data_IF_815585642554
#
_entry.id   IF_815585642554
#
_cell.length_a   1.000
_cell.length_b   1.000
_cell.length_c   1.000
_cell.angle_alpha   90.00
_cell.angle_beta   90.00
_cell.angle_gamma   90.00
#
_symmetry.space_group_name_H-M   'P 1'
#
loop_
_entity.id
_entity.type
_entity.pdbx_description
1 polymer ?
#
# COMPACT_ATOMS: atom_id res chain seq x y z
N UNK A 1 23.22 -5.55 -15.50
CA UNK A 1 23.53 -6.32 -14.39
C UNK A 1 24.41 -7.64 -15.73
N UNK A 2 25.77 -7.35 -15.68
CA UNK A 2 26.07 -8.96 -16.50
C UNK A 2 27.10 -9.73 -15.59
N UNK A 3 27.34 -10.82 -16.05
CA UNK A 3 28.35 -11.73 -15.52
C UNK A 3 29.75 -11.09 -15.25
N UNK A 4 29.86 -11.51 -14.10
CA UNK A 4 31.41 -10.53 -13.74
C UNK A 4 30.99 -9.29 -12.99
N UNK A 5 29.99 -8.41 -13.11
CA UNK A 5 29.72 -7.36 -12.26
C UNK A 5 30.01 -7.93 -10.83
N UNK A 6 30.41 -6.76 -10.20
CA UNK A 6 30.57 -6.27 -8.45
C UNK A 6 28.89 -5.42 -8.30
N UNK A 7 28.71 -5.70 -7.29
CA UNK A 7 26.79 -5.06 -7.38
C UNK A 7 27.17 -4.33 -5.99
N UNK A 8 26.90 -3.19 -6.17
CA UNK A 8 27.01 -2.34 -4.93
C UNK A 8 25.27 -1.76 -4.52
N UNK A 9 24.78 -2.34 -3.35
CA UNK A 9 23.82 -1.79 -3.41
C UNK A 9 23.30 -1.22 -1.46
N UNK A 10 22.34 -0.66 -1.15
CA UNK A 10 21.78 -0.28 0.91
C UNK A 10 20.41 -1.36 0.44
N UNK A 11 20.92 -2.72 1.04
CA UNK A 11 19.23 -2.72 1.49
C UNK A 11 19.67 -3.73 2.70
N UNK A 12 19.11 -3.45 3.88
CA UNK A 12 19.32 -4.09 5.16
C UNK A 12 18.52 -5.21 4.98
N UNK A 13 18.31 -6.21 5.46
CA UNK A 13 18.11 -7.54 6.00
C UNK A 13 17.70 -8.22 4.15
N UNK A 14 18.95 -8.34 3.39
CA UNK A 14 18.77 -8.77 2.46
C UNK A 14 18.28 -10.13 2.24
N UNK A 15 16.95 -9.68 1.23
CA UNK A 15 16.23 -11.16 0.62
C UNK A 15 16.45 -12.00 -0.02
N UNK A 16 16.16 -13.21 -0.25
CA UNK A 16 16.05 -14.39 -0.86
C UNK A 16 16.08 -14.22 -2.25
N UNK A 17 15.11 -12.94 -2.55
CA UNK A 17 14.11 -12.95 -4.65
C UNK A 17 15.41 -11.61 -4.88
N UNK A 18 15.91 -11.08 -3.77
CA UNK A 18 17.40 -10.38 -4.77
C UNK A 18 18.53 -11.07 -4.54
N UNK A 19 18.85 -11.76 -3.95
CA UNK A 19 19.97 -12.45 -3.39
C UNK A 19 19.86 -13.69 -5.35
N UNK A 20 18.90 -14.61 -5.50
CA UNK A 20 18.77 -15.44 -6.37
C UNK A 20 18.95 -14.81 -7.46
N UNK A 21 18.27 -13.18 -7.68
CA UNK A 21 18.52 -12.41 -8.71
C UNK A 21 20.26 -12.19 -9.48
N UNK A 22 20.78 -11.91 -8.09
CA UNK A 22 22.32 -11.92 -8.10
C UNK A 22 23.47 -13.18 -8.60
N UNK A 23 22.33 -14.33 -7.88
CA UNK A 23 23.16 -15.39 -8.33
C UNK A 23 22.86 -15.85 -9.77
N UNK A 24 21.44 -15.84 -10.40
CA UNK A 24 21.24 -15.58 -11.78
C UNK A 24 22.37 -14.88 -12.41
N UNK A 25 22.59 -13.42 -12.47
CA UNK A 25 23.00 -13.11 -12.73
C UNK A 25 25.00 -13.19 -12.82
N UNK A 26 24.97 -14.17 -12.08
CA UNK A 26 26.23 -14.38 -12.10
C UNK A 26 27.52 -13.50 -11.83
N UNK A 27 26.81 -12.88 -10.82
CA UNK A 27 27.68 -11.27 -10.01
C UNK A 27 28.89 -12.10 -9.89
N UNK A 28 30.25 -10.81 -9.65
CA UNK A 28 31.43 -11.58 -9.30
C UNK A 28 32.02 -10.62 -7.65
N UNK A 29 30.62 -10.39 -7.24
CA UNK A 29 30.89 -9.81 -5.46
C UNK A 29 29.85 -9.25 -5.52
N UNK A 30 29.09 -8.44 -3.88
CA UNK A 30 28.30 -7.97 -3.42
C UNK A 30 28.82 -7.02 -2.70
N UNK A 31 28.88 -5.55 -2.40
CA UNK A 31 29.09 -4.91 -1.30
C UNK A 31 27.73 -4.31 -0.76
N UNK A 32 27.56 -4.24 0.24
CA UNK A 32 26.14 -3.73 0.83
C UNK A 32 26.67 -2.80 1.63
N UNK A 33 26.23 -1.27 1.61
CA UNK A 33 26.26 -0.62 2.37
C UNK A 33 25.36 -0.69 4.02
N UNK A 34 24.64 -1.37 3.85
CA UNK A 34 24.32 -1.46 5.13
C UNK A 34 24.31 -2.88 5.55
N UNK A 35 23.77 -3.73 6.64
CA UNK A 35 24.13 -5.02 7.13
C UNK A 35 23.39 -6.24 6.21
N UNK A 36 23.64 -7.30 6.17
CA UNK A 36 22.90 -7.92 5.60
C UNK A 36 21.87 -8.74 6.16
N UNK A 37 22.02 -8.82 7.49
CA UNK A 37 21.37 -9.28 8.81
C UNK A 37 21.04 -8.58 9.58
N UNK A 38 20.19 -7.73 10.52
CA UNK A 38 20.30 -7.12 11.26
C UNK A 38 20.15 -7.52 12.67
N UNK A 39 20.06 -8.91 12.97
CA UNK A 39 19.79 -9.53 14.14
C UNK A 39 18.63 -9.73 14.68
N UNK A 40 17.77 -8.77 13.46
CA UNK A 40 16.04 -8.42 14.07
C UNK A 40 15.38 -10.04 14.00
N UNK A 41 15.58 -10.36 13.22
CA UNK A 41 14.58 -11.89 12.22
C UNK A 41 15.58 -12.26 10.97
N UNK A 42 15.27 -13.71 11.01
CA UNK A 42 16.20 -14.54 9.82
C UNK A 42 16.30 -14.15 8.78
N UNK A 43 16.98 -14.05 7.85
CA UNK A 43 17.20 -13.61 6.16
C UNK A 43 17.74 -14.70 5.48
N UNK A 44 17.37 -15.29 4.43
CA UNK A 44 18.04 -16.51 3.44
C UNK A 44 19.00 -15.75 2.49
N UNK A 45 18.89 -14.57 2.14
CA UNK A 45 20.02 -13.51 1.20
C UNK A 45 21.46 -13.61 1.06
N UNK A 46 22.05 -13.99 2.62
CA UNK A 46 23.11 -13.42 2.50
C UNK A 46 23.60 -15.44 2.63
N UNK A 47 22.80 -16.15 3.11
CA UNK A 47 23.58 -17.45 2.89
C UNK A 47 23.05 -18.21 1.43
N UNK A 48 22.30 -17.36 0.84
CA UNK A 48 22.14 -17.84 -0.76
C UNK A 48 23.40 -17.37 -1.34
N UNK A 49 24.12 -16.29 -1.28
CA UNK A 49 25.21 -15.59 -2.23
C UNK A 49 26.64 -16.04 -1.69
N UNK A 50 26.38 -16.51 -0.33
CA UNK A 50 27.94 -17.04 0.36
C UNK A 50 27.62 -18.65 0.01
N UNK A 51 26.85 -19.49 -0.25
CA UNK A 51 26.34 -20.60 -0.69
C UNK A 51 27.04 -20.92 -2.25
N UNK A 52 26.56 -19.46 -3.07
CA UNK A 52 26.67 -19.39 -4.32
C UNK A 52 28.67 -19.20 -4.69
N UNK A 53 29.33 -19.03 -3.51
CA UNK A 53 30.71 -18.79 -3.70
C UNK A 53 30.61 -16.91 -4.12
N UNK A 54 29.40 -16.13 -3.97
CA UNK A 54 29.57 -15.02 -4.17
C UNK A 54 30.10 -14.22 -3.17
N UNK A 55 31.30 -13.64 -3.15
CA UNK A 55 31.69 -12.54 -1.59
C UNK A 55 30.83 -11.68 -2.07
N UNK A 56 30.68 -11.17 -0.61
CA UNK A 56 29.50 -10.38 0.22
C UNK A 56 30.75 -9.39 1.03
N UNK A 57 30.24 -8.80 1.46
CA UNK A 57 31.06 -7.50 1.91
C UNK A 57 29.95 -6.53 2.55
N UNK A 58 29.71 -6.89 3.69
CA UNK A 58 28.89 -6.14 4.24
C UNK A 58 28.84 -4.79 5.25
N UNK A 59 28.23 -3.63 5.45
CA UNK A 59 28.78 -2.34 6.53
C UNK A 59 29.60 -1.49 5.65
N UNK A 60 29.57 -1.22 4.67
CA UNK A 60 30.44 -0.25 4.02
C UNK A 60 30.07 1.34 4.28
N UNK A 61 28.72 1.27 4.28
CA UNK A 61 28.55 2.47 4.64
C UNK A 61 28.07 2.74 3.27
N UNK A 62 27.51 4.32 2.98
CA UNK A 62 26.53 5.07 2.02
C UNK A 62 27.40 5.78 1.73
N UNK A 63 28.71 5.96 2.20
CA UNK A 63 29.54 6.76 1.28
C UNK A 63 30.20 5.78 0.11
N UNK A 64 30.37 4.31 0.31
CA UNK A 64 30.77 3.68 -0.82
C UNK A 64 29.74 4.03 -2.23
N UNK A 65 28.48 4.20 -1.65
CA UNK A 65 27.84 4.50 -3.52
C UNK A 65 27.89 5.84 -3.89
N UNK A 66 28.24 6.78 -2.66
CA UNK A 66 28.95 7.99 -3.18
C UNK A 66 30.08 7.76 -3.94
N UNK A 67 31.15 6.84 -3.63
CA UNK A 67 32.55 7.48 -3.92
C UNK A 67 32.79 6.05 -5.46
N UNK A 68 31.77 5.22 -5.38
CA UNK A 68 32.17 4.45 -6.56
C UNK A 68 31.20 4.74 -7.70
N UNK A 69 31.48 5.31 -8.71
CA UNK A 69 30.93 5.50 -9.69
C UNK A 69 30.37 4.15 -10.62
N UNK A 70 29.13 4.12 -11.25
CA UNK A 70 28.95 2.75 -12.04
C UNK A 70 29.86 2.84 -13.19
N UNK A 71 30.23 1.50 -13.76
CA UNK A 71 30.87 1.11 -14.68
C UNK A 71 32.43 1.28 -14.25
N UNK A 72 32.76 1.45 -12.92
CA UNK A 72 33.78 1.28 -12.43
C UNK A 72 34.63 0.36 -12.72
N UNK A 73 35.72 -0.15 -12.44
CA UNK A 73 36.61 -1.74 -12.38
C UNK A 73 36.59 -1.36 -10.87
N UNK A 74 36.60 -2.02 -9.99
CA UNK A 74 36.68 -2.54 -8.76
C UNK A 74 37.38 -3.89 -8.14
N UNK A 75 37.80 -3.85 -7.33
CA UNK A 75 38.81 -5.08 -6.72
C UNK A 75 38.22 -5.28 -5.15
N UNK A 76 37.91 -6.55 -4.69
CA UNK A 76 37.26 -6.74 -3.45
C UNK A 76 38.98 -7.22 -2.94
N UNK A 77 39.10 -7.25 -2.00
CA UNK A 77 39.82 -8.16 -1.26
C UNK A 77 39.75 -7.94 0.59
N UNK A 78 39.55 -9.16 1.12
CA UNK A 78 39.52 -8.83 2.67
C UNK A 78 38.62 -7.88 3.37
N UNK A 79 37.51 -8.01 2.64
CA UNK A 79 36.30 -6.96 3.01
C UNK A 79 36.68 -5.32 2.92
N UNK A 80 37.88 -5.29 1.37
CA UNK A 80 38.36 -3.77 1.62
C UNK A 80 37.95 -3.78 -0.09
N UNK A 81 36.94 -2.68 -1.07
CA UNK A 81 36.94 -2.66 -1.95
C UNK A 81 37.78 -1.45 -2.46
N UNK A 82 38.09 -1.80 -3.89
CA UNK A 82 39.46 -0.74 -4.51
C UNK A 82 39.13 -0.21 -5.49
N UNK A 83 39.15 1.15 -6.10
CA UNK A 83 39.24 1.47 -7.34
C UNK A 83 40.34 1.55 -7.72
N UNK A 84 41.16 0.61 -8.46
CA UNK A 84 42.35 1.09 -9.23
C UNK A 84 43.29 0.69 -7.78
N UNK A 85 44.24 1.66 -7.11
CA UNK A 85 45.28 1.19 -6.22
C UNK A 85 44.73 2.24 -4.45
N UNK A 86 43.06 2.81 -5.02
CA UNK A 86 42.70 3.68 -3.74
C UNK A 86 41.97 2.73 -3.18
N UNK A 87 41.71 2.54 -1.96
CA UNK A 87 40.73 2.08 -1.04
C UNK A 87 39.72 3.24 -1.08
N UNK A 88 38.23 2.56 -1.10
CA UNK A 88 37.48 3.90 -1.30
C UNK A 88 36.15 3.18 -0.38
N UNK A 89 36.45 1.86 0.32
CA UNK A 89 35.31 0.97 0.92
C UNK A 89 36.03 0.04 2.25
N UNK A 90 35.76 -0.07 3.19
CA UNK A 90 36.11 -1.20 4.34
C UNK A 90 34.64 -1.72 5.03
N UNK A 91 34.56 -2.76 4.81
CA UNK A 91 33.57 -3.51 5.42
C UNK A 91 34.17 -5.00 6.10
N UNK A 92 32.47 -5.61 6.81
CA UNK A 92 33.00 -7.10 7.04
C UNK A 92 32.72 -8.12 5.78
N UNK A 93 33.22 -8.78 5.67
CA UNK A 93 33.51 -9.93 4.67
C UNK A 93 32.59 -11.46 5.81
N UNK A 94 31.35 -11.99 5.02
CA UNK A 94 30.30 -12.39 4.96
C UNK A 94 31.45 -13.55 4.94
N UNK A 95 30.98 -14.86 5.24
CA UNK A 95 31.32 -16.37 5.35
C UNK A 95 30.25 -17.29 5.52
N UNK A 96 30.29 -18.36 5.67
CA UNK A 96 29.15 -19.45 5.32
C UNK A 96 29.01 -19.40 7.28
N UNK A 97 29.88 -19.18 8.06
CA UNK A 97 30.28 -19.41 9.33
C UNK A 97 29.87 -18.30 10.47
N UNK A 98 30.52 -16.74 9.50
CA UNK A 98 29.36 -15.36 10.15
C UNK A 98 27.71 -15.42 9.58
N UNK A 99 27.72 -15.74 8.30
CA UNK A 99 26.04 -16.00 8.23
C UNK A 99 25.51 -16.76 9.57
N UNK A 100 25.93 -17.72 10.06
CA UNK A 100 25.41 -18.99 10.56
C UNK A 100 25.04 -19.05 11.96
N UNK A 101 26.08 -17.65 12.38
CA UNK A 101 26.44 -17.05 13.69
C UNK A 101 25.38 -15.65 13.57
N UNK A 102 25.35 -14.98 12.91
CA UNK A 102 24.37 -13.95 12.59
C UNK A 102 22.71 -14.85 12.60
N UNK A 103 22.93 -15.69 12.21
CA UNK A 103 21.37 -16.41 11.69
C UNK A 103 20.85 -16.88 12.91
N UNK A 104 21.66 -17.56 14.05
CA UNK A 104 21.30 -18.16 15.66
C UNK A 104 21.01 -16.80 16.22
N UNK A 105 21.90 -15.44 16.12
CA UNK A 105 21.44 -14.36 16.84
C UNK A 105 19.99 -13.47 16.73
N UNK A 106 19.90 -13.77 15.15
CA UNK A 106 18.77 -13.33 14.33
C UNK A 106 17.52 -14.02 15.04
N UNK A 107 17.16 -15.33 15.38
CA UNK A 107 16.60 -16.19 15.58
C UNK A 107 16.35 -16.04 16.99
N UNK A 108 17.65 -15.83 18.13
CA UNK A 108 17.08 -15.02 19.32
C UNK A 108 16.11 -14.11 19.89
N UNK A 109 16.67 -12.95 18.43
CA UNK A 109 16.05 -11.56 18.28
C UNK A 109 14.62 -11.27 18.09
N UNK A 110 14.26 -13.08 17.06
CA UNK A 110 12.96 -12.80 16.91
C UNK A 110 12.39 -13.18 18.17
N UNK A 111 12.53 -14.42 18.17
CA UNK A 111 12.03 -15.19 19.98
C UNK A 111 12.04 -13.47 20.67
N UNK A 112 13.10 -13.30 20.70
CA UNK A 112 12.11 -11.75 22.03
C UNK A 112 11.17 -10.42 21.41
N UNK A 113 11.35 -10.83 20.42
CA UNK A 113 10.45 -9.95 19.93
C UNK A 113 9.14 -10.26 19.72
N UNK A 114 8.96 -11.79 19.07
CA UNK A 114 7.14 -12.51 19.68
C UNK A 114 7.01 -12.44 21.15
N UNK A 115 7.43 -12.59 21.96
CA UNK A 115 7.58 -12.79 23.23
C UNK A 115 6.92 -10.93 23.55
N UNK A 116 7.92 -9.76 23.32
CA UNK A 116 7.05 -8.76 23.38
C UNK A 116 6.14 -8.39 22.90
N UNK A 117 5.80 -8.83 21.43
CA UNK A 117 4.88 -8.53 20.97
C UNK A 117 3.22 -9.05 22.09
N UNK A 118 3.44 -10.42 21.97
CA UNK A 118 2.66 -11.08 23.05
C UNK A 118 2.18 -10.60 24.01
N UNK A 119 2.98 -10.15 25.04
CA UNK A 119 3.13 -8.74 26.47
C UNK A 119 2.05 -7.45 26.20
N UNK A 120 2.82 -6.83 24.73
CA UNK A 120 2.11 -5.62 24.36
C UNK A 120 0.92 -6.16 23.72
N UNK A 121 0.55 -6.78 23.44
CA UNK A 121 -0.84 -7.68 22.55
C UNK A 121 -1.41 -7.36 23.76
N UNK A 122 -1.41 -7.96 24.85
CA UNK A 122 -2.27 -8.41 26.46
C UNK A 122 -2.68 -7.01 26.83
N UNK A 123 -1.67 -6.35 26.67
CA UNK A 123 -1.68 -4.94 27.71
C UNK A 123 -3.06 -3.89 26.87
N UNK A 124 -2.70 -4.16 25.62
CA UNK A 124 -3.26 -3.14 24.64
C UNK A 124 -5.08 -3.91 24.73
N UNK A 125 -5.24 -4.71 24.20
CA UNK A 125 -6.43 -5.70 24.88
C UNK A 125 -7.57 -5.24 26.13
N UNK A 126 -6.13 -5.54 27.51
CA UNK A 126 -7.17 -5.18 28.71
C UNK A 126 -7.28 -3.84 28.42
N UNK A 127 -6.64 -3.05 27.78
CA UNK A 127 -7.01 -1.40 27.85
C UNK A 127 -7.81 -1.15 27.11
N UNK A 128 -8.25 -1.40 25.86
CA UNK A 128 -8.49 -1.05 25.30
C UNK A 128 -9.94 -2.64 24.72
N UNK A 129 -10.24 -2.95 25.30
CA UNK A 129 -11.05 -3.69 25.37
C UNK A 129 -12.39 -3.65 24.79
N UNK A 130 -13.04 -2.75 25.48
CA UNK A 130 -14.65 -1.83 25.63
C UNK A 130 -15.10 -1.23 24.19
N UNK A 131 -13.80 -0.46 23.65
CA UNK A 131 -13.31 0.00 22.29
C UNK A 131 -13.48 -1.13 21.24
N UNK A 132 -12.77 -2.05 21.34
CA UNK A 132 -12.11 -2.98 20.41
C UNK A 132 -13.49 -4.44 20.06
N UNK A 133 -14.37 -4.59 21.49
CA UNK A 133 -15.14 -5.62 21.90
C UNK A 133 -16.37 -5.25 20.79
N UNK A 134 -16.93 -3.78 21.93
CA UNK A 134 -18.10 -3.49 22.22
C UNK A 134 -18.35 -2.09 21.68
N UNK A 135 -17.16 -1.45 20.32
CA UNK A 135 -17.71 -0.65 19.51
C UNK A 135 -17.25 0.98 20.64
N UNK A 136 -17.47 0.64 22.22
CA UNK A 136 -17.69 2.10 23.16
C UNK A 136 -16.79 3.05 23.09
N UNK A 137 -16.72 3.91 22.93
CA UNK A 137 -15.98 4.88 22.42
C UNK A 137 -15.54 5.91 20.84
N UNK A 138 -16.03 5.11 20.07
CA UNK A 138 -15.93 5.33 18.52
C UNK A 138 -17.06 5.93 18.01
N UNK A 139 -16.10 7.44 17.87
CA UNK A 139 -16.83 8.74 17.40
C UNK A 139 -18.16 8.09 16.33
N UNK A 140 -19.36 8.74 16.40
CA UNK A 140 -20.53 8.81 16.08
C UNK A 140 -20.07 9.92 14.79
N UNK A 141 -19.99 9.54 13.42
CA UNK A 141 -20.16 10.73 12.25
C UNK A 141 -21.37 10.69 11.86
N UNK A 142 -21.57 11.61 11.15
CA UNK A 142 -22.73 11.81 10.51
C UNK A 142 -23.16 11.13 8.77
N UNK A 143 -21.76 11.10 8.43
CA UNK A 143 -21.37 10.17 7.24
C UNK A 143 -21.70 8.84 7.61
N UNK A 144 -22.59 8.25 6.81
CA UNK A 144 -23.16 7.00 6.24
C UNK A 144 -22.27 5.97 5.68
N UNK A 145 -22.20 5.08 6.45
CA UNK A 145 -21.03 4.20 5.70
C UNK A 145 -22.01 2.51 6.15
N UNK A 146 -22.76 2.15 6.99
CA UNK A 146 -24.00 1.37 6.91
C UNK A 146 -24.36 0.46 5.02
N UNK A 147 -24.23 -0.46 4.97
CA UNK A 147 -24.11 -1.05 3.98
C UNK A 147 -23.56 -0.38 2.39
N UNK A 148 -22.33 0.11 2.53
CA UNK A 148 -21.98 0.90 1.63
C UNK A 148 -20.31 0.21 1.54
N UNK A 149 -19.46 0.36 0.56
CA UNK A 149 -18.49 0.14 0.51
C UNK A 149 -17.71 1.40 0.95
N UNK A 150 -16.31 1.00 1.49
CA UNK A 150 -15.45 2.02 2.50
C UNK A 150 -14.11 1.75 1.89
N UNK A 151 -13.51 3.15 1.12
CA UNK A 151 -11.57 3.10 0.71
C UNK A 151 -11.19 3.47 1.56
N UNK A 152 -10.05 3.48 2.56
CA UNK A 152 -9.66 4.28 3.56
C UNK A 152 -8.06 4.47 2.86
N UNK A 153 -7.31 5.30 2.61
CA UNK A 153 -6.05 5.80 1.76
C UNK A 153 -5.34 6.27 3.27
N UNK A 154 -4.14 5.15 3.26
CA UNK A 154 -2.86 5.89 4.30
C UNK A 154 -2.04 5.96 3.37
N UNK A 155 -0.97 6.56 4.08
CA UNK A 155 0.22 7.41 3.69
C UNK A 155 1.24 6.59 3.53
N UNK A 156 1.27 5.16 3.67
CA UNK A 156 2.26 4.19 2.96
C UNK A 156 2.78 4.11 1.80
N UNK A 157 4.00 3.24 1.51
CA UNK A 157 4.78 3.19 0.32
C UNK A 157 3.87 3.15 -0.92
N UNK A 158 3.72 3.58 -2.05
CA UNK A 158 3.33 3.77 -3.19
C UNK A 158 1.97 3.95 -3.10
N UNK A 159 0.80 4.88 -1.88
CA UNK A 159 -0.44 4.82 -2.05
C UNK A 159 -0.99 5.80 -2.73
N UNK A 160 -0.09 6.85 -3.77
CA UNK A 160 -0.66 7.82 -4.75
C UNK A 160 -1.14 6.86 -6.28
N UNK A 161 0.27 5.91 -5.90
CA UNK A 161 -0.03 5.09 -7.38
C UNK A 161 -1.19 4.11 -7.47
N UNK A 162 -0.92 3.18 -6.37
CA UNK A 162 -2.50 2.45 -5.86
C UNK A 162 -3.69 3.07 -5.89
N UNK A 163 -3.79 4.28 -5.45
CA UNK A 163 -5.13 5.31 -5.26
C UNK A 163 -5.53 5.90 -6.78
N UNK A 164 -4.46 6.26 -7.85
CA UNK A 164 -4.50 5.87 -9.04
C UNK A 164 -5.46 4.76 -9.68
N UNK A 165 -4.73 3.50 -9.68
CA UNK A 165 -5.42 2.34 -10.08
C UNK A 165 -6.77 1.66 -9.74
N UNK A 166 -7.28 2.77 -8.82
CA UNK A 166 -8.85 2.42 -8.33
C UNK A 166 -9.56 3.71 -8.76
N UNK A 167 -9.15 4.19 -9.50
CA UNK A 167 -9.96 5.71 -10.28
C UNK A 167 -10.92 4.88 -10.54
N UNK A 168 -11.29 3.75 -11.45
CA UNK A 168 -12.38 3.00 -12.02
C UNK A 168 -13.28 2.41 -11.08
N UNK A 169 -13.08 1.79 -9.90
CA UNK A 169 -13.70 1.41 -8.69
C UNK A 169 -14.42 2.79 -8.18
N UNK A 170 -13.94 3.69 -7.72
CA UNK A 170 -14.54 5.07 -6.98
C UNK A 170 -15.53 4.95 -8.25
N UNK A 171 -15.00 5.84 -9.64
CA UNK A 171 -16.35 6.03 -10.05
C UNK A 171 -17.49 4.82 -10.47
N UNK A 172 -17.11 3.84 -10.41
CA UNK A 172 -18.65 3.05 -10.30
C UNK A 172 -18.96 2.90 -9.13
N UNK A 173 -18.44 2.38 -7.66
CA UNK A 173 -18.36 1.89 -6.89
C UNK A 173 -19.43 3.51 -5.96
N UNK A 174 -18.46 4.62 -6.04
CA UNK A 174 -18.74 5.81 -4.95
C UNK A 174 -18.18 5.30 -3.58
N UNK A 175 -17.37 4.86 -3.44
CA UNK A 175 -17.41 3.97 -1.61
C UNK A 175 -17.38 5.67 -1.30
N UNK A 176 -17.52 5.50 0.29
CA UNK A 176 -17.29 6.28 1.53
C UNK A 176 -15.21 6.45 1.30
N UNK A 177 -14.79 7.76 1.09
CA UNK A 177 -13.44 7.82 1.57
C UNK A 177 -13.38 8.37 2.27
N UNK A 178 -12.11 7.51 3.05
CA UNK A 178 -11.31 8.19 4.53
C UNK A 178 -10.24 8.39 4.09
N UNK A 179 -9.75 9.24 4.34
CA UNK A 179 -8.10 9.84 4.10
C UNK A 179 -7.57 10.27 5.78
N UNK A 180 -6.81 9.14 5.74
CA UNK A 180 -5.80 8.81 6.99
C UNK A 180 -4.53 9.69 6.55
N UNK A 181 -4.08 10.92 8.31
CA UNK A 181 -3.31 11.63 8.02
C UNK A 181 -2.96 11.81 6.64
N UNK A 182 -1.20 12.19 5.86
CA UNK A 182 -1.27 12.81 4.65
C UNK A 182 -2.16 12.10 3.31
N UNK A 183 -2.56 10.85 4.09
CA UNK A 183 -3.60 9.90 3.09
C UNK A 183 -5.04 10.87 2.48
N UNK A 184 -5.35 11.62 3.31
CA UNK A 184 -5.86 12.95 2.78
C UNK A 184 -6.04 13.86 1.82
N UNK A 185 -4.31 14.48 2.05
CA UNK A 185 -3.64 15.22 0.86
C UNK A 185 -3.65 14.42 -0.26
N UNK A 186 -3.36 13.14 -0.25
CA UNK A 186 -3.65 12.27 -1.59
C UNK A 186 -4.83 12.21 -2.15
N UNK A 187 -5.84 12.34 -1.09
CA UNK A 187 -7.32 11.52 -2.18
C UNK A 187 -7.43 13.53 -2.60
N UNK A 188 -7.11 14.37 -2.20
CA UNK A 188 -7.63 15.81 -2.64
C UNK A 188 -6.77 15.82 -4.05
N UNK A 189 -5.34 15.87 -3.95
CA UNK A 189 -4.82 15.78 -4.94
C UNK A 189 -4.67 14.92 -6.74
N UNK A 190 -5.60 13.99 -6.29
CA UNK A 190 -6.39 13.15 -7.69
C UNK A 190 -7.63 13.63 -7.31
N UNK A 191 -8.16 14.85 -6.94
CA UNK A 191 -9.19 15.39 -7.15
C UNK A 191 -10.59 14.62 -6.73
N UNK A 192 -9.97 14.15 -5.31
CA UNK A 192 -11.76 13.34 -4.50
C UNK A 192 -11.42 14.25 -3.38
N UNK A 193 -12.64 14.22 -3.20
CA UNK A 193 -13.01 15.22 -1.20
C UNK A 193 -13.26 14.09 -0.49
N UNK A 194 -12.69 13.58 0.09
CA UNK A 194 -12.49 12.95 1.68
C UNK A 194 -13.94 13.41 2.31
N UNK A 195 -14.46 11.96 2.44
CA UNK A 195 -15.86 12.30 3.00
C UNK A 195 -15.57 12.24 5.21
N UNK A 196 -14.10 11.51 5.04
CA UNK A 196 -13.87 11.15 6.40
C UNK A 196 -12.45 11.70 6.60
N UNK A 197 -11.18 12.35 7.21
CA UNK A 197 -10.18 12.03 7.86
C UNK A 197 -9.96 11.84 8.88
N UNK A 198 -8.95 11.04 9.58
CA UNK A 198 -8.46 10.83 10.56
C UNK A 198 -6.85 11.14 10.90
N UNK A 199 -6.62 11.70 11.94
CA UNK A 199 -5.08 11.95 12.16
C UNK A 199 -5.18 13.44 12.75
N UNK A 200 -3.76 13.52 13.36
CA UNK A 200 -3.16 15.02 13.44
C UNK A 200 -3.39 16.10 12.80
N UNK A 201 -3.75 16.74 13.12
CA UNK A 201 -4.18 18.17 11.99
C UNK A 201 -2.90 18.78 11.76
N UNK A 202 -2.46 18.72 12.41
CA UNK A 202 -0.63 19.25 12.25
C UNK A 202 0.08 18.87 11.37
N UNK A 203 -0.16 17.72 10.69
CA UNK A 203 0.63 16.83 9.64
C UNK A 203 -0.18 16.88 8.40
N UNK A 204 -2.00 17.49 8.32
CA UNK A 204 -2.49 17.83 7.51
C UNK A 204 -2.77 19.38 6.66
N UNK A 205 -2.69 18.92 5.23
CA UNK A 205 -2.63 20.30 4.60
C UNK A 205 -3.90 20.79 4.93
N UNK A 206 -4.34 22.82 5.02
CA UNK A 206 -5.31 23.45 5.65
C UNK A 206 -6.15 23.11 4.62
N UNK A 207 -6.11 23.02 3.44
CA UNK A 207 -6.86 23.05 2.27
C UNK A 207 -7.57 21.41 2.55
N UNK A 208 -7.29 20.73 3.05
CA UNK A 208 -8.01 19.42 3.34
C UNK A 208 -8.60 19.21 4.56
N UNK A 209 -8.33 19.77 5.19
CA UNK A 209 -9.02 20.02 6.50
C UNK A 209 -10.49 20.83 5.99
N UNK A 210 -10.18 22.16 5.14
CA UNK A 210 -11.18 22.67 4.67
C UNK A 210 -12.28 21.98 3.71
N UNK A 211 -11.98 20.71 3.38
CA UNK A 211 -12.77 20.22 2.15
C UNK A 211 -14.07 20.21 2.63
N UNK A 212 -14.05 20.26 4.03
CA UNK A 212 -15.67 20.36 4.41
C UNK A 212 -16.13 18.65 4.83
N UNK A 213 -14.76 17.75 4.92
CA UNK A 213 -14.92 16.49 5.60
C UNK A 213 -15.04 16.22 7.09
N UNK A 214 -15.57 15.28 7.30
CA UNK A 214 -15.44 15.16 9.32
C UNK A 214 -14.24 14.25 9.40
N UNK A 215 -13.85 15.53 10.33
CA UNK A 215 -12.35 15.33 11.25
C UNK A 215 -12.10 14.88 12.37
N UNK A 216 -11.93 13.42 11.87
CA UNK A 216 -11.31 12.45 13.59
C UNK A 216 -9.84 12.70 14.26
N UNK A 217 -10.15 13.39 15.44
CA UNK A 217 -9.07 13.69 15.52
C UNK A 217 -8.09 12.90 16.99
N UNK A 218 -7.08 11.80 16.39
CA UNK A 218 -6.84 10.79 17.59
C UNK A 218 -6.85 11.68 19.19
N UNK A 219 -7.16 11.24 19.96
CA UNK A 219 -6.94 11.74 21.69
C UNK A 219 -6.09 10.88 22.36
N UNK A 220 -5.26 10.79 23.26
CA UNK A 220 -4.67 10.30 24.18
C UNK A 220 -5.52 10.18 25.19
N UNK A 221 -5.56 8.95 25.83
CA UNK A 221 -6.68 9.02 27.25
C UNK A 221 -6.94 9.61 28.21
N UNK A 222 -5.99 10.57 28.36
CA UNK A 222 -6.29 11.63 29.21
C UNK A 222 -6.79 12.75 28.62
N UNK A 223 -7.64 12.60 27.62
CA UNK A 223 -8.03 13.50 26.44
C UNK A 223 -7.23 14.33 25.69
N UNK A 224 -6.01 14.62 25.67
CA UNK A 224 -5.22 15.06 24.74
C UNK A 224 -5.17 14.78 23.38
N UNK A 225 -5.55 15.33 22.37
CA UNK A 225 -5.52 15.66 21.39
C UNK A 225 -4.60 16.46 20.37
N UNK A 226 -3.27 16.06 20.02
CA UNK A 226 -2.28 16.65 19.01
C UNK A 226 -3.13 17.20 18.21
N UNK A 227 -2.90 18.60 17.53
CA UNK A 227 -3.06 19.42 16.49
C UNK A 227 -4.91 19.40 16.95
N UNK A 228 -5.31 19.54 17.78
CA UNK A 228 -6.77 20.16 18.12
C UNK A 228 -6.70 21.77 17.88
N UNK A 229 -6.21 21.93 18.62
CA UNK A 229 -5.72 23.75 18.54
C UNK A 229 -5.67 24.39 17.06
N UNK A 230 -5.25 23.63 16.28
CA UNK A 230 -5.14 24.27 14.96
C UNK A 230 -6.67 23.96 14.16
N UNK A 231 -6.91 22.83 14.28
CA UNK A 231 -8.43 22.50 13.88
C UNK A 231 -9.38 23.63 14.73
N UNK A 232 -9.22 24.10 16.01
CA UNK A 232 -10.08 25.26 16.79
C UNK A 232 -9.60 26.75 15.66
N UNK A 233 -8.63 26.88 15.31
CA UNK A 233 -7.66 28.17 14.80
C UNK A 233 -8.35 28.21 13.36
N UNK A 234 -8.34 27.21 12.83
CA UNK A 234 -9.08 27.09 11.06
C UNK A 234 -10.42 26.93 11.45
N UNK A 235 -11.02 26.93 12.29
CA UNK A 235 -12.56 26.78 12.69
C UNK A 235 -13.36 25.88 12.04
N UNK A 236 -12.95 24.65 12.05
CA UNK A 236 -13.35 23.24 11.85
C UNK A 236 -13.74 22.65 12.85
N UNK A 237 -15.32 22.31 12.97
CA UNK A 237 -15.53 21.28 13.36
C UNK A 237 -15.03 19.82 13.44
N UNK A 238 -14.52 19.42 14.53
CA UNK A 238 -14.11 17.60 14.62
C UNK A 238 -14.10 17.37 15.82
N UNK A 239 -14.12 16.03 16.03
CA UNK A 239 -14.44 15.13 17.00
C UNK A 239 -13.30 14.09 17.35
N UNK A 240 -12.56 13.95 18.58
CA UNK A 240 -11.81 13.45 19.19
C UNK A 240 -12.03 11.89 19.82
N UNK A 241 -11.26 10.88 18.78
CA UNK A 241 -11.54 9.70 19.33
C UNK A 241 -10.18 9.22 20.93
N UNK A 242 -10.68 9.09 21.61
CA UNK A 242 -9.52 8.60 22.67
C UNK A 242 -9.54 7.46 22.65
N UNK A 243 -8.13 6.48 22.20
CA UNK A 243 -7.87 6.12 21.69
C UNK A 243 -6.10 5.28 21.49
N UNK A 244 -6.08 4.68 22.52
CA UNK A 244 -3.80 4.16 21.96
C UNK A 244 -3.87 3.56 20.53
N UNK A 245 -4.69 3.40 19.61
CA UNK A 245 -4.41 3.32 18.16
C UNK A 245 -3.52 4.23 17.13
N UNK A 246 -2.52 3.55 15.82
CA UNK A 246 -2.45 4.58 15.29
C UNK A 246 -3.59 5.05 14.18
N UNK A 247 -3.45 6.27 13.51
CA UNK A 247 -4.87 6.64 13.01
C UNK A 247 -5.31 5.73 11.71
N UNK A 248 -4.46 4.93 11.56
CA UNK A 248 -4.99 4.00 10.34
C UNK A 248 -5.98 2.84 10.98
N UNK A 249 -5.67 2.59 11.89
CA UNK A 249 -6.54 0.98 12.72
C UNK A 249 -7.67 2.01 13.49
N UNK A 250 -7.40 2.97 13.69
CA UNK A 250 -8.77 4.08 14.21
C UNK A 250 -9.30 3.76 13.00
N UNK A 251 -9.10 3.97 11.61
CA UNK A 251 -9.80 4.52 10.60
C UNK A 251 -10.71 2.97 10.31
N UNK A 252 -10.03 2.05 10.71
CA UNK A 252 -10.84 0.79 10.01
C UNK A 252 -11.93 0.45 11.22
N UNK A 253 -11.48 0.95 12.44
CA UNK A 253 -12.38 0.62 13.33
C UNK A 253 -13.43 1.47 13.65
N UNK A 254 -13.31 2.56 12.51
CA UNK A 254 -14.54 3.43 12.55
C UNK A 254 -15.18 2.87 11.04
N UNK A 255 -14.68 2.29 10.58
CA UNK A 255 -15.65 1.67 9.36
C UNK A 255 -15.95 0.67 9.53
N UNK A 256 -15.84 -0.28 10.51
CA UNK A 256 -16.25 -1.63 10.71
C UNK A 256 -17.44 -1.27 12.33
N UNK A 257 -17.30 -0.11 12.80
CA UNK A 257 -17.91 -0.05 14.00
C UNK A 257 -19.45 0.44 13.21
N UNK A 258 -19.10 1.82 12.02
CA UNK A 258 -20.30 2.24 11.30
C UNK A 258 -20.93 1.16 10.29
N UNK A 259 -20.55 -0.19 9.92
CA UNK A 259 -21.48 -1.54 9.49
C UNK A 259 -20.86 -1.24 8.11
N UNK A 260 -19.66 -0.81 7.65
CA UNK A 260 -19.72 -0.87 6.24
C UNK A 260 -19.70 -2.32 5.88
N UNK A 261 -19.79 -2.58 4.82
CA UNK A 261 -20.19 -4.21 4.04
C UNK A 261 -18.70 -4.44 3.32
N UNK A 262 -18.33 -3.34 3.28
CA UNK A 262 -16.49 -3.68 2.46
C UNK A 262 -16.01 -2.42 2.80
N UNK A 263 -14.65 -3.12 3.27
CA UNK A 263 -13.55 -1.88 3.37
C UNK A 263 -12.09 -2.36 2.76
N UNK A 264 -11.87 -1.26 1.72
CA UNK A 264 -10.91 -1.48 0.67
C UNK A 264 -9.78 -0.30 1.36
N UNK A 265 -8.31 -0.82 1.06
CA UNK A 265 -7.37 -0.81 1.91
C UNK A 265 -6.39 0.14 1.00
N UNK A 266 -5.91 1.14 1.22
CA UNK A 266 -4.86 1.68 0.01
C UNK A 266 -3.17 2.24 0.79
N UNK A 267 -2.35 2.13 0.73
CA UNK A 267 -1.21 2.36 1.36
C UNK A 267 -1.14 1.64 2.68
N UNK A 268 -1.89 0.45 3.11
CA UNK A 268 -1.19 0.15 4.28
C UNK A 268 -0.72 -0.81 4.47
N UNK A 269 0.44 -0.95 5.44
CA UNK A 269 1.53 -1.38 5.44
C UNK A 269 1.78 -2.62 6.85
N UNK A 270 1.08 -3.70 6.57
CA UNK A 270 0.72 -4.57 7.92
C UNK A 270 2.17 -5.94 7.35
N UNK A 271 3.65 -6.12 6.85
CA UNK A 271 4.07 -7.25 6.32
C UNK A 271 4.73 -7.51 7.74
N UNK A 272 4.78 -8.69 7.58
CA UNK A 272 5.61 -9.58 9.05
C UNK A 272 7.33 -8.72 9.43
N UNK A 273 7.32 -8.29 8.45
CA UNK A 273 9.17 -7.29 8.20
C UNK A 273 8.91 -6.25 9.02
N UNK A 274 7.47 -5.62 8.67
CA UNK A 274 7.58 -4.48 9.51
C UNK A 274 7.03 -4.10 10.97
N UNK A 275 6.53 -5.44 10.92
CA UNK A 275 6.22 -6.07 12.55
C UNK A 275 7.24 -5.95 13.63
N UNK A 276 8.52 -7.02 12.54
CA UNK A 276 9.56 -7.05 13.52
C UNK A 276 9.98 -5.85 13.57
N UNK A 277 9.56 -4.91 13.16
CA UNK A 277 10.98 -3.22 12.87
C UNK A 277 10.41 -2.82 14.11
N UNK A 278 11.77 -2.58 15.45
CA UNK A 278 11.93 -1.91 16.45
C UNK A 278 10.81 -0.58 16.41
N UNK A 279 10.94 0.20 15.49
CA UNK A 279 10.56 1.73 15.58
C UNK A 279 8.87 1.49 15.29
N UNK A 280 8.11 0.50 15.39
CA UNK A 280 6.56 0.36 15.45
C UNK A 280 6.13 -0.81 16.43
N UNK A 281 7.06 -1.05 17.48
CA UNK A 281 6.64 -1.73 18.72
C UNK A 281 5.80 -1.03 19.48
N UNK A 282 4.88 -0.26 19.27
CA UNK A 282 3.68 0.69 20.14
C UNK A 282 2.64 0.53 19.16
N UNK A 283 2.74 0.20 17.81
CA UNK A 283 1.43 0.34 16.90
C UNK A 283 0.80 -0.87 16.66
N UNK A 284 2.00 -2.08 16.86
CA UNK A 284 2.09 -3.22 16.01
C UNK A 284 0.69 -4.31 16.51
N UNK A 285 0.42 -4.40 17.91
CA UNK A 285 -0.80 -4.69 18.42
C UNK A 285 -1.78 -4.48 17.85
N UNK A 286 -2.33 -2.68 17.80
CA UNK A 286 -3.61 -2.44 17.01
C UNK A 286 -3.88 -2.58 15.68
N UNK A 287 -2.47 -2.71 15.08
CA UNK A 287 -2.96 -3.14 13.72
C UNK A 287 -3.15 -4.99 13.24
N UNK A 288 -2.94 -5.20 14.20
CA UNK A 288 -2.96 -7.04 14.29
C UNK A 288 -4.29 -7.34 14.22
N UNK A 289 -4.59 -6.69 15.48
CA UNK A 289 -6.30 -7.16 16.36
C UNK A 289 -6.97 -6.38 15.17
N UNK A 290 -7.26 -4.86 15.00
CA UNK A 290 -7.87 -4.22 14.18
C UNK A 290 -8.33 -5.48 12.52
N UNK A 291 -7.48 -5.67 11.68
CA UNK A 291 -7.37 -6.59 10.75
C UNK A 291 -7.94 -7.57 11.17
N UNK A 292 -8.00 -8.54 12.46
CA UNK A 292 -9.05 -9.49 12.93
C UNK A 292 -10.17 -9.06 12.95
N UNK A 293 -10.21 -8.24 13.64
CA UNK A 293 -11.89 -7.57 14.26
C UNK A 293 -12.30 -7.42 12.56
N UNK A 294 -11.66 -6.43 11.89
CA UNK A 294 -12.29 -6.43 10.15
C UNK A 294 -12.20 -7.18 9.46
N UNK A 295 -11.74 -8.29 9.43
CA UNK A 295 -10.75 -9.25 8.69
C UNK A 295 -11.83 -9.84 7.16
N UNK A 296 -12.69 -10.19 7.58
CA UNK A 296 -13.53 -10.44 6.82
C UNK A 296 -14.37 -9.42 5.56
N UNK A 297 -14.37 -8.26 6.04
CA UNK A 297 -15.04 -6.94 5.10
C UNK A 297 -13.42 -6.44 4.33
N UNK A 298 -12.29 -7.04 4.85
CA UNK A 298 -11.22 -6.00 4.72
C UNK A 298 -10.67 -6.91 3.19
N UNK A 299 -10.25 -5.54 2.23
CA UNK A 299 -10.02 -6.19 1.15
C UNK A 299 -8.93 -5.05 0.56
N UNK A 300 -7.38 -5.71 -0.19
CA UNK A 300 -6.65 -4.79 -0.75
C UNK A 300 -6.19 -4.33 -1.44
N UNK A 301 -6.80 -3.24 -2.16
CA UNK A 301 -6.97 -2.15 -2.93
C UNK A 301 -5.99 -2.25 -3.84
N UNK A 302 -4.99 -3.35 -4.11
CA UNK A 302 -4.45 -3.65 -5.35
C UNK A 302 -4.89 -4.99 -5.98
N UNK A 303 -6.17 -5.52 -4.82
CA UNK A 303 -6.13 -6.62 -5.69
C UNK A 303 -7.95 -6.12 -6.24
N UNK A 304 -8.04 -5.42 -5.76
CA UNK A 304 -9.42 -4.30 -6.21
C UNK A 304 -9.15 -3.75 -7.63
N UNK A 305 -8.04 -3.20 -7.76
CA UNK A 305 -7.34 -2.72 -9.03
C UNK A 305 -7.31 -3.68 -9.89
N UNK A 306 -6.87 -4.83 -9.75
CA UNK A 306 -6.39 -6.57 -10.44
C UNK A 306 -7.72 -6.75 -11.13
N UNK A 307 -8.42 -7.11 -10.15
CA UNK A 307 -10.24 -7.79 -10.24
C UNK A 307 -10.80 -6.29 -11.38
N UNK A 308 -10.76 -5.40 -11.24
CA UNK A 308 -11.21 -4.27 -11.98
C UNK A 308 -11.23 -3.83 -13.50
N UNK A 309 -9.60 -5.01 -13.60
CA UNK A 309 -9.15 -4.92 -15.08
C UNK A 309 -9.87 -6.00 -15.49
N UNK A 310 -11.26 -5.27 -16.30
CA UNK A 310 -12.09 -5.95 -17.40
C UNK A 310 -11.64 -5.29 -18.76
N UNK A 311 -11.20 -6.24 -19.41
CA UNK A 311 -10.37 -5.53 -20.97
C UNK A 311 -11.40 -6.27 -21.63
N UNK A 312 -12.92 -5.17 -21.55
CA UNK A 312 -13.63 -5.14 -22.91
C UNK A 312 -13.23 -4.10 -23.37
N UNK A 313 -12.29 -4.24 -24.68
CA UNK A 313 -12.22 -2.73 -25.58
C UNK A 313 -13.44 -2.42 -25.73
N UNK A 314 -13.45 -1.28 -25.53
CA UNK A 314 -15.02 -0.39 -26.26
C UNK A 314 -15.05 0.08 -28.09
N UNK A 315 -13.45 -0.27 -28.44
CA UNK A 315 -13.31 -0.52 -29.70
C UNK A 315 -14.15 -1.89 -30.35
N UNK A 316 -13.66 -2.90 -29.31
CA UNK A 316 -14.86 -4.32 -29.47
C UNK A 316 -15.77 -4.19 -29.50
N UNK A 317 -16.28 -3.65 -28.65
CA UNK A 317 -17.92 -3.18 -28.57
C UNK A 317 -18.33 -2.82 -29.51
N UNK A 318 -17.93 -1.47 -29.93
CA UNK A 318 -18.39 -0.72 -31.27
C UNK A 318 -18.12 -1.70 -32.79
N UNK A 319 -16.99 -2.44 -33.03
CA UNK A 319 -16.59 -3.12 -33.78
C UNK A 319 -17.72 -4.26 -33.74
N UNK A 320 -18.21 -4.64 -32.87
CA UNK A 320 -19.50 -5.68 -32.65
C UNK A 320 -20.79 -5.12 -32.84
N UNK A 321 -21.16 -4.03 -32.10
CA UNK A 321 -21.96 -3.22 -32.71
C UNK A 321 -22.11 -2.68 -34.65
N UNK A 322 -21.01 -2.65 -34.77
CA UNK A 322 -20.96 -2.15 -36.26
C UNK A 322 -20.89 -3.16 -37.18
N UNK A 323 -20.32 -4.91 -36.66
CA UNK A 323 -20.52 -5.84 -37.33
C UNK A 323 -22.07 -6.35 -37.40
N UNK A 324 -22.92 -6.32 -36.36
CA UNK A 324 -24.46 -6.61 -36.53
C UNK A 324 -25.15 -5.30 -37.11
N UNK A 325 -24.61 -4.30 -37.24
CA UNK A 325 -25.33 -3.13 -38.08
C UNK A 325 -25.06 -3.81 -39.71
N UNK A 326 -24.17 -4.11 -40.01
CA UNK A 326 -23.17 -4.55 -41.84
C UNK A 326 -24.28 -5.48 -42.07
N UNK A 327 -24.18 -6.91 -40.88
CA UNK A 327 -25.28 -7.97 -41.25
C UNK A 327 -26.71 -7.71 -41.49
N UNK A 328 -27.33 -6.40 -40.71
CA UNK A 328 -28.54 -6.46 -40.36
C UNK A 328 -28.85 -5.47 -42.28
N UNK A 329 -27.64 -4.62 -42.28
CA UNK A 329 -28.32 -3.80 -44.11
C UNK A 329 -28.03 -4.83 -45.20
N UNK A 330 -26.90 -6.01 -44.65
CA UNK A 330 -26.72 -7.02 -46.04
C UNK A 330 -27.87 -7.49 -46.20
N UNK A 331 -28.58 -8.29 -45.31
CA UNK A 331 -29.78 -9.09 -45.23
C UNK A 331 -31.24 -8.29 -45.79
N UNK A 332 -30.90 -7.53 -45.55
CA UNK A 332 -32.42 -6.13 -46.07
C UNK A 332 -32.14 -6.03 -47.22
N UNK A 333 -30.63 -5.68 -48.01
CA UNK A 333 -30.54 -5.56 -49.04
C UNK A 333 -30.60 -6.55 -49.87
N UNK A 334 -29.95 -8.30 -50.09
CA UNK A 334 -31.00 -9.55 -50.21
C UNK A 334 -31.85 -9.77 -49.96
N UNK A 335 -32.81 -9.51 -48.99
CA UNK A 335 -34.40 -9.85 -48.73
C UNK A 335 -35.27 -9.43 -49.85
N UNK A 336 -34.72 -8.40 -50.83
CA UNK A 336 -35.32 -7.88 -52.34
C UNK A 336 -36.71 -6.82 -52.01
N UNK A 337 -37.00 -6.86 -50.48
CA UNK A 337 -38.21 -5.83 -49.91
C UNK A 337 -37.97 -4.33 -49.93
N UNK A 338 -36.95 -3.50 -50.49
CA UNK A 338 -36.61 -2.47 -50.31
C UNK A 338 -37.69 -0.81 -50.72
N UNK A 339 -38.73 -1.59 -51.15
CA UNK A 339 -39.75 -0.88 -51.23
C UNK A 339 -41.23 -0.42 -50.06
N UNK A 340 -41.18 -1.40 -49.02
CA UNK A 340 -42.08 -1.54 -47.94
C UNK A 340 -41.51 -1.29 -46.39
N UNK A 341 -40.51 -0.99 -46.36
CA UNK A 341 -39.76 -0.98 -45.37
C UNK A 341 -39.35 -0.04 -44.77
N UNK A 342 -39.21 1.25 -45.58
CA UNK A 342 -38.83 2.50 -45.09
C UNK A 342 -39.52 2.89 -43.66
N UNK A 343 -40.91 3.15 -43.78
CA UNK A 343 -41.27 3.45 -42.71
C UNK A 343 -41.11 2.68 -41.59
N UNK A 344 -41.28 1.23 -41.66
CA UNK A 344 -40.34 0.74 -40.42
C UNK A 344 -39.22 1.28 -40.00
N UNK A 345 -37.88 1.19 -40.85
CA UNK A 345 -36.65 1.59 -40.68
C UNK A 345 -36.99 3.18 -39.83
N UNK A 346 -37.65 3.80 -40.27
CA UNK A 346 -37.75 5.28 -39.75
C UNK A 346 -38.14 5.34 -38.25
N UNK A 347 -39.19 4.30 -37.83
CA UNK A 347 -39.87 4.29 -36.72
C UNK A 347 -38.73 3.32 -35.85
N UNK A 348 -38.12 2.54 -35.91
CA UNK A 348 -37.24 1.87 -35.81
C UNK A 348 -36.01 3.07 -35.12
N UNK A 349 -35.40 3.48 -36.13
CA UNK A 349 -34.52 4.38 -35.82
C UNK A 349 -34.63 5.63 -35.16
N UNK A 350 -36.22 6.12 -34.98
CA UNK A 350 -36.59 6.97 -33.99
C UNK A 350 -36.63 6.47 -32.42
N UNK A 351 -37.32 5.08 -33.15
CA UNK A 351 -36.86 4.20 -31.08
C UNK A 351 -36.04 3.77 -31.13
N UNK A 352 -35.28 4.01 -31.73
CA UNK A 352 -33.48 3.52 -30.91
C UNK A 352 -33.12 5.12 -30.86
N UNK A 353 -32.85 5.87 -31.27
CA UNK A 353 -32.57 7.58 -30.77
C UNK A 353 -33.09 7.78 -29.45
N UNK A 354 -34.61 7.17 -29.45
CA UNK A 354 -35.24 7.66 -28.21
C UNK A 354 -34.58 6.47 -26.71
N UNK A 355 -34.42 5.87 -27.24
CA UNK A 355 -34.00 4.81 -26.08
C UNK A 355 -32.15 4.71 -26.11
N UNK A 356 -31.40 5.17 -27.17
CA UNK A 356 -30.11 5.70 -26.67
C UNK A 356 -30.35 6.99 -26.45
N UNK A 357 -31.14 8.32 -26.09
CA UNK A 357 -31.01 9.27 -25.46
C UNK A 357 -31.99 8.79 -24.21
N UNK A 358 -32.21 7.84 -23.40
CA UNK A 358 -32.67 7.67 -22.29
C UNK A 358 -31.56 7.06 -21.49
N UNK A 359 -30.27 6.72 -22.47
CA UNK A 359 -29.30 5.38 -21.59
C UNK A 359 -27.91 6.85 -21.40
N UNK A 360 -28.48 8.05 -21.77
CA UNK A 360 -27.36 8.64 -21.26
C UNK A 360 -28.01 10.27 -20.83
N UNK A 361 -29.29 10.32 -20.05
CA UNK A 361 -29.92 10.91 -19.12
C UNK A 361 -29.71 10.01 -17.46
#
# INVERSE_FOLDING_TARGET
MSQGDVVILDQLDLDRATADALVRAEVAGVVNASPSISGRFPNLGPEVLVGAGIPLIDGVGQDALRAIKEGSKVRLLDGTVYVGDREVAQGTPQTVESVADQMIEAKAGMSAQLEAFSANTMEFLRRERTMFLDGIGVPQLTTVMKGRQVLVVAPGHEHVADLKALKRYIGEHRPVLIGVESGADALRAAGYKPDVIVGDPNGIATETLRAGAEVVVPAHPDGHAPGLGRIQDLGIGAVTFPASGNAEDLALIIADTHNADLVVTVGFQATLREFLDRGRSGSNPSTFLTRLKVGGKLVDGKAVAALHRSRVSVLAIVLLVMAAMVAIAAAVAVSGVGAAYTDWITETWNSFVVWLKGLFS
#
